data_IF_921560834387
#
_entry.id   IF_921560834387
#
_cell.length_a   1.000
_cell.length_b   1.000
_cell.length_c   1.000
_cell.angle_alpha   90.00
_cell.angle_beta   90.00
_cell.angle_gamma   90.00
#
_symmetry.space_group_name_H-M   'P 1'
#
loop_
_entity.id
_entity.type
_entity.pdbx_description
1 polymer ?
#
# COMPACT_ATOMS: atom_id res chain seq x y z
N UNK A 1 5.51 39.70 4.04
CA UNK A 1 4.51 39.36 3.11
C UNK A 1 5.00 38.29 1.72
N UNK A 2 5.81 38.04 0.87
CA UNK A 2 6.67 37.93 -0.08
C UNK A 2 7.45 36.70 0.82
N UNK A 3 8.50 37.21 1.79
CA UNK A 3 8.57 36.12 2.72
C UNK A 3 8.27 35.06 3.31
N UNK A 4 6.98 35.21 3.83
CA UNK A 4 6.35 34.32 4.54
C UNK A 4 5.44 33.45 3.54
N UNK A 5 4.98 33.93 2.54
CA UNK A 5 4.31 32.91 1.30
C UNK A 5 5.10 32.03 0.96
N UNK A 6 6.75 32.45 0.62
CA UNK A 6 7.71 31.68 -0.02
C UNK A 6 8.07 30.41 1.04
N UNK A 7 7.90 30.88 2.62
CA UNK A 7 8.41 29.87 3.65
C UNK A 7 7.12 28.44 3.64
N UNK A 8 5.81 29.29 3.22
CA UNK A 8 4.55 28.56 3.63
C UNK A 8 4.39 27.53 2.48
N UNK A 9 5.04 27.35 0.73
CA UNK A 9 5.17 26.99 0.08
C UNK A 9 6.08 25.91 0.11
N UNK A 10 7.37 26.39 0.86
CA UNK A 10 8.44 25.38 0.85
C UNK A 10 8.27 24.75 1.93
N UNK A 11 7.22 25.02 3.35
CA UNK A 11 7.03 23.95 3.92
C UNK A 11 5.87 22.96 3.47
N UNK A 12 5.21 23.23 2.81
CA UNK A 12 3.81 22.68 2.30
C UNK A 12 4.52 21.44 1.38
N UNK A 13 5.37 21.85 0.37
CA UNK A 13 6.12 20.91 -0.80
C UNK A 13 7.04 20.07 0.06
N UNK A 14 7.57 20.38 1.31
CA UNK A 14 8.33 19.43 2.06
C UNK A 14 7.36 18.10 2.42
N UNK A 15 6.62 18.93 2.82
CA UNK A 15 5.44 17.34 3.57
C UNK A 15 4.59 16.71 2.60
N UNK A 16 4.60 17.31 1.45
CA UNK A 16 4.05 16.43 0.27
C UNK A 16 5.10 15.78 -0.19
N UNK A 17 6.09 15.69 -0.09
CA UNK A 17 7.79 14.90 -0.77
C UNK A 17 7.32 13.88 0.47
N UNK A 18 7.54 14.20 1.55
CA UNK A 18 7.60 13.04 2.91
C UNK A 18 5.93 12.29 2.64
N UNK A 19 4.91 12.60 2.12
CA UNK A 19 4.15 11.94 1.74
C UNK A 19 3.97 11.10 0.63
N UNK A 20 4.44 11.46 -0.25
CA UNK A 20 5.12 10.94 -1.57
C UNK A 20 6.41 10.05 -1.65
N UNK A 21 6.90 9.88 -0.83
CA UNK A 21 7.49 8.90 -0.23
C UNK A 21 7.04 7.89 0.75
N UNK A 22 6.45 8.34 1.42
CA UNK A 22 5.63 7.30 1.85
C UNK A 22 5.03 6.09 0.98
N UNK A 23 4.44 6.86 0.13
CA UNK A 23 3.36 6.26 -0.62
C UNK A 23 4.20 5.43 -1.55
N UNK A 24 5.58 6.07 -1.95
CA UNK A 24 6.15 4.58 -2.96
C UNK A 24 6.93 3.62 -2.16
N UNK A 25 6.95 3.75 -0.64
CA UNK A 25 7.60 3.19 -0.05
C UNK A 25 6.34 1.57 0.10
N UNK A 26 5.33 2.15 0.05
CA UNK A 26 3.80 1.24 0.09
C UNK A 26 4.17 0.27 -1.24
N UNK A 27 4.27 1.11 -2.66
CA UNK A 27 4.63 0.40 -3.91
C UNK A 27 5.44 -0.68 -4.08
N UNK A 28 6.84 -0.22 -3.52
CA UNK A 28 7.99 -0.66 -3.36
C UNK A 28 8.06 -2.02 -3.05
N UNK A 29 7.23 -1.90 -1.93
CA UNK A 29 7.03 -3.41 -0.70
C UNK A 29 6.29 -4.49 -1.74
N UNK A 30 5.39 -3.98 -2.25
CA UNK A 30 4.42 -5.05 -3.05
C UNK A 30 5.08 -5.61 -4.10
N UNK A 31 6.65 -4.96 -4.67
CA UNK A 31 6.98 -5.58 -5.72
C UNK A 31 7.74 -6.75 -5.19
N UNK A 32 8.07 -6.76 -4.29
CA UNK A 32 9.44 -8.13 -3.62
C UNK A 32 8.31 -8.65 -3.04
N UNK A 33 6.86 -8.73 -3.03
CA UNK A 33 6.07 -9.86 -2.24
C UNK A 33 5.23 -10.82 -2.72
N UNK A 34 5.95 -12.04 -3.01
CA UNK A 34 5.36 -13.32 -4.10
C UNK A 34 4.51 -14.39 -2.90
N UNK A 35 3.87 -14.79 -3.42
CA UNK A 35 2.73 -15.75 -3.45
C UNK A 35 3.43 -17.08 -2.90
N UNK A 36 3.08 -17.75 -1.66
CA UNK A 36 3.86 -19.20 -0.90
C UNK A 36 2.87 -19.78 -1.88
N UNK A 37 3.47 -21.17 -2.62
CA UNK A 37 2.54 -22.18 -3.25
C UNK A 37 3.10 -23.59 -3.34
N UNK A 38 1.99 -24.33 -3.10
CA UNK A 38 2.34 -25.82 -2.45
C UNK A 38 1.82 -26.77 -2.99
N UNK A 39 2.66 -28.03 -3.44
CA UNK A 39 1.88 -29.01 -4.38
C UNK A 39 0.40 -29.43 -3.38
N UNK A 40 -0.46 -30.03 -4.01
CA UNK A 40 -1.55 -30.54 -3.17
C UNK A 40 -1.68 -31.61 -3.81
N UNK A 41 -1.64 -32.91 -2.80
CA UNK A 41 -1.52 -34.14 -2.78
C UNK A 41 -0.93 -34.63 -3.66
N UNK A 42 0.52 -34.78 -3.97
CA UNK A 42 1.28 -34.86 -5.08
C UNK A 42 0.28 -35.32 -6.30
N UNK A 43 -0.84 -34.29 -6.60
CA UNK A 43 -1.37 -34.06 -8.03
C UNK A 43 -0.34 -33.26 -8.82
N UNK A 44 -0.09 -33.90 -10.29
CA UNK A 44 0.36 -33.10 -11.15
C UNK A 44 -0.69 -31.88 -11.18
N UNK A 45 0.39 -30.57 -11.25
CA UNK A 45 -0.40 -28.95 -11.99
C UNK A 45 -1.52 -29.13 -11.18
N UNK A 46 -1.42 -29.15 -9.85
CA UNK A 46 -2.44 -28.56 -8.69
C UNK A 46 -1.55 -27.61 -7.55
N UNK A 47 -1.54 -27.08 -7.04
CA UNK A 47 -0.72 -26.17 -6.30
C UNK A 47 -1.91 -25.57 -5.74
N UNK A 48 -2.02 -25.18 -4.33
CA UNK A 48 -2.74 -24.39 -3.36
C UNK A 48 -1.47 -23.44 -2.69
N UNK A 49 -2.17 -22.16 -1.84
CA UNK A 49 -1.68 -21.08 -1.07
C UNK A 49 -1.14 -21.84 0.09
N UNK A 50 0.44 -21.74 0.25
CA UNK A 50 1.17 -22.06 1.46
C UNK A 50 1.01 -20.92 2.53
N UNK A 51 2.00 -21.23 3.03
CA UNK A 51 2.29 -19.45 4.48
C UNK A 51 1.77 -18.55 3.92
N UNK A 52 0.58 -17.80 4.84
CA UNK A 52 0.42 -16.69 3.66
C UNK A 52 0.59 -15.36 4.83
N UNK A 53 1.14 -15.71 5.87
CA UNK A 53 1.09 -14.35 6.63
C UNK A 53 2.18 -13.28 6.66
N UNK A 54 3.07 -13.81 6.12
CA UNK A 54 3.84 -12.35 5.30
C UNK A 54 3.52 -11.29 4.15
N UNK A 55 2.48 -11.85 3.62
CA UNK A 55 1.63 -11.52 2.60
C UNK A 55 0.29 -10.18 3.48
N UNK A 56 -0.10 -11.13 4.57
CA UNK A 56 -0.68 -10.66 5.26
C UNK A 56 -0.53 -9.38 6.10
N UNK A 57 0.63 -9.33 6.52
CA UNK A 57 1.72 -8.54 7.49
C UNK A 57 1.84 -7.83 6.69
N UNK A 58 2.01 -7.74 5.44
CA UNK A 58 2.58 -6.49 4.53
C UNK A 58 0.95 -6.23 3.96
N UNK A 59 -0.03 -6.58 3.70
CA UNK A 59 -1.40 -5.65 3.47
C UNK A 59 -1.54 -5.23 4.76
N UNK A 60 -1.71 -5.64 5.89
CA UNK A 60 -2.12 -5.13 7.18
C UNK A 60 -1.08 -3.36 6.93
N UNK A 61 0.00 -3.52 7.29
CA UNK A 61 1.37 -2.55 7.24
C UNK A 61 0.95 -1.44 6.12
N UNK A 62 0.38 -2.04 5.29
CA UNK A 62 0.28 -1.26 3.73
C UNK A 62 -1.11 0.04 4.22
N UNK A 63 -2.33 -0.67 4.80
CA UNK A 63 -3.29 -0.22 5.22
C UNK A 63 -2.94 1.01 6.20
N UNK A 64 -2.19 0.19 7.01
CA UNK A 64 -2.12 1.29 8.67
C UNK A 64 -1.46 2.55 7.77
N UNK A 65 -0.01 2.46 6.74
CA UNK A 65 0.59 3.54 6.05
C UNK A 65 -0.36 4.32 4.87
N UNK A 66 -1.60 3.78 4.27
CA UNK A 66 -2.39 4.33 3.73
C UNK A 66 -3.13 5.21 4.34
N UNK A 67 -3.71 4.93 5.36
CA UNK A 67 -5.11 5.80 6.28
C UNK A 67 -3.63 7.11 7.13
N UNK A 68 -2.63 6.86 7.06
CA UNK A 68 -1.46 7.89 7.23
C UNK A 68 -1.76 8.90 6.88
N UNK A 69 -1.26 8.70 5.18
CA UNK A 69 -1.22 9.45 3.91
C UNK A 69 -2.69 9.98 3.84
N UNK A 70 -3.61 9.46 3.49
CA UNK A 70 -5.12 9.90 3.30
C UNK A 70 -5.64 10.41 4.10
N UNK A 71 -5.40 10.60 5.64
CA UNK A 71 -5.66 11.83 6.82
C UNK A 71 -4.80 12.92 6.67
N UNK A 72 -3.62 12.68 5.63
CA UNK A 72 -3.11 14.13 5.78
C UNK A 72 -3.52 15.55 5.68
N UNK A 73 -3.30 16.08 5.60
CA UNK A 73 -3.52 17.73 5.58
C UNK A 73 -3.24 18.17 4.32
N UNK A 74 -1.62 17.63 4.19
CA UNK A 74 -1.18 17.88 2.65
C UNK A 74 -1.03 16.36 1.35
N UNK A 75 -2.24 16.31 1.57
CA UNK A 75 -2.61 15.10 0.60
C UNK A 75 -2.56 15.49 -0.38
N UNK A 76 -3.31 16.66 -0.55
CA UNK A 76 -4.28 16.68 -1.60
C UNK A 76 -3.42 17.07 -2.90
N UNK A 77 -1.71 17.51 -2.69
CA UNK A 77 -0.96 17.19 -4.22
C UNK A 77 -0.55 15.54 -4.76
N UNK A 78 -0.70 14.63 -3.69
CA UNK A 78 -0.72 12.95 -4.18
C UNK A 78 -2.07 12.64 -4.17
N UNK A 79 -3.34 13.24 -3.78
CA UNK A 79 -4.20 12.59 -3.02
C UNK A 79 -5.34 11.55 -4.57
N UNK A 80 -4.51 11.95 -5.49
CA UNK A 80 -5.35 10.92 -7.10
C UNK A 80 -4.73 9.66 -6.99
N UNK A 81 -3.38 9.87 -6.61
CA UNK A 81 -2.22 8.15 -6.58
C UNK A 81 -3.10 7.86 -5.47
N UNK A 82 -2.39 8.55 -3.78
CA UNK A 82 -3.05 7.71 -3.28
C UNK A 82 -4.18 7.38 -2.93
N UNK A 83 -5.45 7.48 -3.40
CA UNK A 83 -6.89 7.28 -3.69
C UNK A 83 -6.92 5.93 -4.71
N UNK A 84 -6.07 6.01 -5.55
CA UNK A 84 -5.96 4.88 -6.54
C UNK A 84 -5.33 3.48 -6.30
N UNK A 85 -4.10 4.01 -5.10
CA UNK A 85 -3.29 2.85 -4.59
C UNK A 85 -4.25 2.42 -3.50
N UNK A 86 -5.20 3.30 -2.85
CA UNK A 86 -6.07 2.59 -1.35
C UNK A 86 -7.13 1.62 -2.14
N UNK A 87 -7.70 1.88 -2.82
CA UNK A 87 -8.77 1.16 -3.88
C UNK A 87 -8.29 -0.32 -4.37
N UNK A 88 -7.13 -0.37 -5.09
CA UNK A 88 -6.68 -1.49 -5.39
C UNK A 88 -5.70 -2.16 -4.31
N UNK A 89 -5.29 -1.84 -2.67
CA UNK A 89 -5.27 -2.30 -1.84
C UNK A 89 -6.66 -3.05 -1.24
N UNK A 90 -7.14 -2.16 -1.11
CA UNK A 90 -8.31 -2.68 -0.54
C UNK A 90 -9.23 -4.00 -1.35
N UNK A 91 -9.57 -3.68 -2.85
CA UNK A 91 -9.66 -4.54 -3.86
C UNK A 91 -8.91 -5.88 -3.18
N UNK A 92 -7.67 -5.91 -3.29
CA UNK A 92 -7.23 -7.00 -3.11
C UNK A 92 -7.44 -7.42 -1.40
N UNK A 93 -7.13 -6.88 -0.52
CA UNK A 93 -7.61 -7.67 0.26
C UNK A 93 -8.85 -8.08 0.69
N UNK A 94 -9.85 -7.66 0.34
CA UNK A 94 -10.91 -8.71 0.24
C UNK A 94 -11.13 -9.89 -0.89
N UNK A 95 -10.00 -9.66 -1.85
CA UNK A 95 -10.36 -10.74 -2.70
C UNK A 95 -9.47 -12.29 -1.67
N UNK A 96 -8.44 -11.42 -1.35
CA UNK A 96 -7.40 -12.59 -0.75
C UNK A 96 -8.11 -13.49 0.85
N UNK A 97 -8.61 -12.26 1.69
CA UNK A 97 -10.02 -12.86 1.92
C UNK A 97 -10.92 -13.78 2.21
N UNK A 98 -11.61 -14.02 0.66
CA UNK A 98 -12.40 -14.75 0.61
C UNK A 98 -11.71 -15.91 -0.09
N UNK A 99 -10.31 -16.11 -0.80
CA UNK A 99 -9.32 -16.87 -1.25
C UNK A 99 -8.72 -17.56 0.35
N UNK A 100 -8.57 -17.40 1.31
CA UNK A 100 -8.28 -17.87 2.52
C UNK A 100 -9.69 -18.62 3.24
N UNK A 101 -10.89 -18.06 2.80
CA UNK A 101 -11.74 -18.67 3.64
C UNK A 101 -12.38 -19.91 3.08
N UNK A 102 -11.91 -20.02 1.94
CA UNK A 102 -12.22 -21.26 0.47
C UNK A 102 -11.43 -22.21 1.03
#
# INVERSE_FOLDING_TARGET
>A
EKKDLIIQISHEASQEAALKAMLNKVLDRWKDVDFTVVSYRDRKETFILGAMDEVVAVMEDSMVTMSTILNSRFVDGVRSEADHLDRLLQLFAGTLDEWLEC
#
